data_IF_285997253907
#
_entry.id   IF_285997253907
#
_cell.length_a   1.000
_cell.length_b   1.000
_cell.length_c   1.000
_cell.angle_alpha   90.00
_cell.angle_beta   90.00
_cell.angle_gamma   90.00
#
_symmetry.space_group_name_H-M   'P 1'
#
loop_
_entity.id
_entity.type
_entity.pdbx_description
1 polymer ?
#
# COMPACT_ATOMS: atom_id res chain seq x y z
N UNK A 1 -11.77 5.21 -9.43
CA UNK A 1 -11.51 4.73 -7.99
C UNK A 1 -10.66 6.03 -7.13
N UNK A 2 -11.77 6.42 -6.02
CA UNK A 2 -10.75 7.74 -5.02
C UNK A 2 -9.77 6.92 -4.24
N UNK A 3 -8.65 7.75 -4.31
CA UNK A 3 -7.36 7.27 -3.52
C UNK A 3 -7.56 7.17 -2.30
N UNK A 4 -8.69 7.88 -1.53
CA UNK A 4 -9.34 8.25 -0.58
C UNK A 4 -10.09 7.16 0.10
N UNK A 5 -10.34 5.96 -0.81
CA UNK A 5 -10.91 4.95 -0.20
C UNK A 5 -9.49 3.91 0.30
N UNK A 6 -8.70 3.52 -0.37
CA UNK A 6 -7.35 2.96 -0.13
C UNK A 6 -6.94 3.19 0.92
N UNK A 7 -6.53 4.33 1.13
CA UNK A 7 -5.83 5.12 2.53
C UNK A 7 -6.78 4.62 3.99
N UNK A 8 -8.29 4.72 3.61
CA UNK A 8 -9.27 4.51 4.71
C UNK A 8 -8.86 3.06 5.06
N UNK A 9 -9.22 2.35 3.98
CA UNK A 9 -9.27 0.67 4.11
C UNK A 9 -8.16 0.42 5.17
N UNK A 10 -6.69 0.93 4.66
CA UNK A 10 -5.25 0.43 5.41
C UNK A 10 -5.33 1.16 7.18
N UNK A 11 -6.59 2.20 7.22
CA UNK A 11 -6.14 2.85 8.38
C UNK A 11 -7.30 1.86 9.32
N UNK A 12 -7.81 1.32 8.49
CA UNK A 12 -9.28 0.72 9.44
C UNK A 12 -8.69 -0.45 10.13
N UNK A 13 -7.51 -1.06 9.15
CA UNK A 13 -6.74 -2.38 9.77
C UNK A 13 -5.58 -2.10 10.74
N UNK A 14 -5.16 -2.34 11.97
CA UNK A 14 -4.27 -2.10 13.25
C UNK A 14 -3.09 -2.74 12.71
N UNK A 15 -2.62 -3.50 11.69
CA UNK A 15 -1.67 -3.99 11.15
C UNK A 15 -0.72 -2.69 10.55
N UNK A 16 -1.35 -1.93 9.87
CA UNK A 16 -1.10 -1.38 8.92
C UNK A 16 -0.85 0.25 9.73
N UNK A 17 0.52 0.97 10.01
CA UNK A 17 0.59 2.52 10.41
C UNK A 17 1.22 3.01 9.52
N UNK A 18 -0.01 4.37 9.50
CA UNK A 18 0.78 5.12 8.26
C UNK A 18 2.11 6.21 9.06
N UNK A 19 2.86 5.84 8.54
CA UNK A 19 4.47 6.46 8.76
C UNK A 19 4.86 7.99 8.31
N UNK A 20 4.37 7.97 6.54
CA UNK A 20 4.62 9.06 6.12
C UNK A 20 3.69 9.53 4.83
N UNK A 21 3.80 10.43 4.52
CA UNK A 21 2.73 10.70 3.54
C UNK A 21 3.82 11.87 2.43
N UNK A 22 4.37 11.45 1.47
CA UNK A 22 5.16 12.45 0.40
C UNK A 22 4.01 12.77 -0.44
N UNK A 23 4.45 14.57 -0.75
CA UNK A 23 3.36 14.94 -1.91
C UNK A 23 4.42 15.70 -2.89
N UNK A 24 4.26 15.31 -3.96
CA UNK A 24 4.94 15.47 -5.27
C UNK A 24 4.06 16.05 -6.33
N UNK A 25 4.41 17.02 -7.54
CA UNK A 25 3.90 18.05 -8.34
C UNK A 25 2.60 17.17 -9.27
N UNK A 26 2.31 16.06 -8.90
CA UNK A 26 1.23 15.02 -9.56
C UNK A 26 0.77 14.40 -9.00
N UNK A 27 1.07 14.05 -7.61
CA UNK A 27 0.22 12.69 -6.84
C UNK A 27 1.05 12.89 -5.44
N UNK A 28 0.53 11.72 -4.43
CA UNK A 28 0.89 11.59 -3.07
C UNK A 28 1.33 10.02 -3.13
N UNK A 29 2.44 9.44 -1.88
CA UNK A 29 2.59 8.57 -1.43
C UNK A 29 2.66 8.42 -0.12
N UNK A 30 1.15 7.24 0.10
CA UNK A 30 1.21 7.28 1.52
C UNK A 30 2.56 5.77 2.00
N UNK A 31 3.01 6.27 3.01
CA UNK A 31 3.78 5.15 3.19
C UNK A 31 3.51 4.72 4.45
N UNK A 32 2.79 2.81 4.24
CA UNK A 32 2.77 2.15 5.33
C UNK A 32 3.09 1.31 6.06
N UNK A 33 3.60 1.11 7.18
CA UNK A 33 4.78 0.11 7.58
C UNK A 33 3.68 -1.06 8.38
N UNK A 34 4.45 -2.02 7.92
CA UNK A 34 3.64 -3.31 8.37
C UNK A 34 4.47 -4.29 8.86
N UNK A 35 3.97 -4.54 10.19
CA UNK A 35 4.51 -5.64 11.27
C UNK A 35 4.18 -6.92 10.93
N UNK A 36 4.88 -7.97 10.77
CA UNK A 36 4.36 -9.58 10.57
C UNK A 36 5.25 -10.27 11.24
N UNK A 37 5.28 -10.58 12.53
CA UNK A 37 5.58 -11.11 13.50
C UNK A 37 7.20 -10.60 13.88
N UNK A 38 8.67 -11.10 13.02
CA UNK A 38 10.11 -10.40 13.20
C UNK A 38 10.05 -9.79 12.18
N UNK A 39 9.34 -9.70 10.94
CA UNK A 39 9.36 -9.06 9.60
C UNK A 39 8.91 -7.36 9.38
N UNK A 40 9.61 -7.03 9.40
CA UNK A 40 8.78 -5.43 8.68
C UNK A 40 8.98 -5.47 7.29
N UNK A 41 7.41 -4.91 6.75
CA UNK A 41 7.78 -4.53 5.69
C UNK A 41 7.00 -2.92 5.38
N UNK A 42 6.99 -2.38 4.45
CA UNK A 42 6.32 -1.34 4.01
C UNK A 42 5.27 -1.29 2.75
N UNK A 43 4.33 -0.64 2.56
CA UNK A 43 2.77 -0.81 1.87
C UNK A 43 2.96 0.63 0.91
N UNK A 44 3.62 1.13 -0.19
CA UNK A 44 3.24 2.39 -0.15
C UNK A 44 2.04 2.30 -1.19
N UNK A 45 0.94 3.43 -0.96
CA UNK A 45 0.16 3.61 -2.22
C UNK A 45 0.51 4.91 -2.90
N UNK A 46 0.54 4.38 -4.17
CA UNK A 46 1.32 6.11 -4.38
C UNK A 46 -0.21 6.27 -5.53
N UNK A 47 -0.73 7.92 -5.40
CA UNK A 47 -1.50 8.23 -6.56
C UNK A 47 -0.58 9.47 -7.19
N UNK A 48 -1.11 9.15 -8.51
CA UNK A 48 -0.18 9.93 -9.34
C UNK A 48 -0.99 9.70 -10.76
N UNK A 49 -1.46 11.30 -11.29
CA UNK A 49 -2.36 11.61 -12.35
C UNK A 49 -3.96 10.71 -12.08
N UNK A 50 -4.57 10.40 -12.90
CA UNK A 50 -5.36 9.54 -12.76
C UNK A 50 -5.11 7.83 -12.50
N UNK A 51 -3.98 7.58 -11.63
CA UNK A 51 -3.61 6.18 -11.63
C UNK A 51 -3.15 5.82 -10.06
N UNK A 52 -3.61 4.68 -9.92
CA UNK A 52 -3.17 4.47 -8.21
C UNK A 52 -2.32 2.94 -8.26
N UNK A 53 -1.21 3.26 -7.62
CA UNK A 53 -0.74 1.96 -7.44
C UNK A 53 -0.30 1.52 -5.85
N UNK A 54 -0.53 0.30 -5.44
CA UNK A 54 0.26 -0.51 -4.43
C UNK A 54 1.29 -0.86 -4.40
N UNK A 55 2.55 -0.54 -3.45
CA UNK A 55 3.48 -1.16 -3.79
C UNK A 55 4.13 -1.77 -2.61
N UNK A 56 4.47 -2.92 -2.82
CA UNK A 56 5.11 -3.62 -1.79
C UNK A 56 6.71 -3.95 -1.49
N UNK A 57 7.14 -3.12 -0.39
CA UNK A 57 8.17 -3.15 -0.13
C UNK A 57 9.14 -4.16 1.23
N UNK A 58 10.26 -4.39 0.94
CA UNK A 58 10.84 -5.07 2.30
C UNK A 58 12.10 -3.83 2.55
N UNK A 59 12.27 -3.53 3.94
CA UNK A 59 13.23 -2.69 3.63
C UNK A 59 14.76 -2.45 3.37
N UNK A 60 14.72 -3.38 3.03
CA UNK A 60 16.43 -4.01 2.63
C UNK A 60 16.78 -3.75 0.87
N UNK A 61 15.62 -3.61 0.11
CA UNK A 61 15.57 -3.53 -1.44
C UNK A 61 15.47 -2.29 -2.36
N UNK A 62 16.23 -2.07 -2.76
CA UNK A 62 16.03 -0.36 -3.29
C UNK A 62 14.60 -0.40 -4.68
N UNK A 63 14.13 -1.32 -4.22
CA UNK A 63 13.07 -1.61 -5.49
C UNK A 63 11.36 -2.10 -4.97
N UNK A 64 10.79 -1.93 -4.93
CA UNK A 64 9.28 -2.62 -4.53
C UNK A 64 9.64 -4.52 -5.19
N UNK A 65 9.09 -5.23 -4.16
CA UNK A 65 9.05 -6.33 -4.70
C UNK A 65 8.31 -6.91 -5.78
N UNK A 66 6.41 -6.20 -5.39
CA UNK A 66 5.44 -5.86 -6.11
C UNK A 66 5.32 -4.42 -6.17
N UNK A 67 4.23 -4.89 -7.61
CA UNK A 67 3.73 -2.98 -8.09
C UNK A 67 2.53 -3.87 -8.61
N UNK A 68 1.02 -2.97 -8.12
CA UNK A 68 -0.03 -3.07 -8.53
C UNK A 68 -0.81 -2.16 -9.03
N UNK A 69 -0.94 -2.25 -10.34
CA UNK A 69 -1.68 -0.81 -10.81
C UNK A 69 -3.46 -1.44 -10.39
N UNK A 70 -3.80 -0.36 -9.62
CA UNK A 70 -5.40 -0.61 -9.14
C UNK A 70 -6.66 0.14 -10.34
N UNK A 71 -7.16 -0.49 -10.76
CA UNK A 71 -8.04 0.17 -11.85
C UNK A 71 -9.55 -0.13 -11.82
N UNK A 72 -9.90 -0.61 -10.52
CA UNK A 72 -11.18 -0.91 -9.78
C UNK A 72 -11.23 -1.40 -8.38
N UNK A 73 -12.12 -0.94 -7.54
CA UNK A 73 -12.88 -1.97 -6.33
C UNK A 73 -12.00 -3.16 -6.36
N UNK A 74 -12.71 -3.91 -7.28
CA UNK A 74 -12.18 -5.37 -7.25
C UNK A 74 -11.08 -5.69 -7.32
N UNK A 75 -10.43 -5.31 -8.26
CA UNK A 75 -9.06 -5.32 -8.12
C UNK A 75 -8.17 -4.91 -6.40
N UNK A 76 -8.26 -3.79 -6.02
CA UNK A 76 -7.70 -3.56 -4.94
C UNK A 76 -8.27 -4.41 -3.93
N UNK A 77 -9.40 -4.97 -3.54
CA UNK A 77 -9.77 -6.24 -2.70
C UNK A 77 -9.06 -7.12 -2.84
N UNK A 78 -8.86 -8.00 -4.17
CA UNK A 78 -8.06 -9.07 -4.32
C UNK A 78 -6.84 -8.33 -3.83
N UNK A 79 -6.28 -7.27 -4.13
CA UNK A 79 -4.50 -6.96 -4.18
C UNK A 79 -4.75 -6.82 -2.12
N UNK A 80 -6.01 -6.85 -1.59
CA UNK A 80 -5.72 -6.54 0.25
C UNK A 80 -5.66 -7.81 0.36
N UNK A 81 -6.67 -8.96 -0.11
CA UNK A 81 -6.41 -9.96 0.30
C UNK A 81 -5.14 -10.90 0.09
N UNK A 82 -4.57 -10.80 -1.12
CA UNK A 82 -3.24 -11.23 -1.22
C UNK A 82 -1.82 -10.84 -0.37
N UNK A 83 -2.18 -9.43 0.36
CA UNK A 83 -1.55 -8.62 1.08
C UNK A 83 -1.33 -9.25 2.31
N UNK A 84 -2.75 -9.76 2.77
CA UNK A 84 -2.85 -10.36 3.83
C UNK A 84 -2.35 -11.91 4.32
N UNK A 85 -2.22 -12.60 2.37
CA UNK A 85 -2.17 -13.86 3.06
C UNK A 85 -0.41 -13.61 3.07
N UNK A 86 0.09 -13.27 2.75
CA UNK A 86 1.71 -12.84 2.87
C UNK A 86 1.95 -12.56 4.09
N UNK A 87 0.81 -11.91 4.78
CA UNK A 87 1.10 -11.88 6.43
C UNK A 87 0.83 -13.68 7.48
N UNK A 88 0.71 -14.49 6.35
CA UNK A 88 0.17 -15.68 7.11
C UNK A 88 -1.34 -15.37 7.81
N UNK A 89 -2.02 -14.43 7.56
CA UNK A 89 -3.44 -14.43 7.75
C UNK A 89 -4.58 -14.54 6.84
#
# INVERSE_FOLDING_TARGET
MEPVLLVREFEKEPVYELVEVLRFERGRRYVYRLVAGDREYFIHIVVFNDATYVEFWHPNYAVPLLVFRILSDEEFSRVILLLRSLMGK
#
